data_IF_393638423549
#
_entry.id   IF_393638423549
#
_cell.length_a   1.000
_cell.length_b   1.000
_cell.length_c   1.000
_cell.angle_alpha   90.00
_cell.angle_beta   90.00
_cell.angle_gamma   90.00
#
_symmetry.space_group_name_H-M   'P 1'
#
loop_
_entity.id
_entity.type
_entity.pdbx_description
1 polymer ?
#
# COMPACT_ATOMS: atom_id res chain seq x y z
N UNK A 1 -12.64 129.74 -35.20
CA UNK A 1 -13.35 129.81 -36.31
C UNK A 1 -14.13 128.42 -36.76
N UNK A 2 -15.26 128.53 -36.83
CA UNK A 2 -16.57 128.67 -37.99
C UNK A 2 -16.20 126.79 -38.27
N UNK A 3 -17.45 126.19 -38.41
CA UNK A 3 -18.47 125.62 -38.56
C UNK A 3 -18.94 124.83 -38.47
N UNK A 4 -19.83 124.30 -37.42
CA UNK A 4 -21.29 123.50 -37.81
C UNK A 4 -21.26 122.48 -38.83
N UNK A 5 -22.04 121.56 -38.55
CA UNK A 5 -23.40 121.26 -39.06
C UNK A 5 -23.51 119.48 -38.73
N UNK A 6 -24.72 119.87 -38.26
CA UNK A 6 -25.81 118.80 -38.17
C UNK A 6 -25.99 117.72 -39.52
N UNK A 7 -26.05 115.98 -39.00
CA UNK A 7 -26.70 115.24 -39.49
C UNK A 7 -27.48 114.43 -38.93
N UNK A 8 -28.60 114.54 -38.67
CA UNK A 8 -29.83 113.58 -37.87
C UNK A 8 -29.68 112.41 -37.83
N UNK A 9 -29.78 111.85 -36.76
CA UNK A 9 -30.19 110.03 -36.60
C UNK A 9 -31.34 109.74 -37.55
N UNK A 10 -31.36 108.83 -37.81
CA UNK A 10 -32.63 107.69 -37.97
C UNK A 10 -32.13 106.61 -37.56
N UNK A 11 -32.76 106.09 -36.31
CA UNK A 11 -33.01 104.62 -36.21
C UNK A 11 -33.90 103.56 -36.59
N UNK A 12 -32.89 102.88 -37.60
CA UNK A 12 -33.92 101.25 -37.33
C UNK A 12 -33.90 100.51 -36.42
N UNK A 13 -35.17 100.33 -35.89
CA UNK A 13 -35.38 99.01 -35.07
C UNK A 13 -35.44 98.23 -35.96
N UNK A 14 -34.08 97.63 -35.33
CA UNK A 14 -34.24 95.84 -35.90
C UNK A 14 -35.52 94.69 -34.95
N UNK A 15 -36.24 94.14 -35.95
CA UNK A 15 -37.02 92.36 -35.03
C UNK A 15 -36.52 91.98 -33.97
N UNK A 16 -36.80 92.02 -32.72
CA UNK A 16 -36.83 90.73 -31.93
C UNK A 16 -36.70 89.58 -32.60
N UNK A 17 -35.82 88.49 -32.82
CA UNK A 17 -36.38 86.72 -32.96
C UNK A 17 -36.54 86.59 -31.74
N UNK A 18 -37.65 85.45 -31.90
CA UNK A 18 -37.79 85.17 -30.56
C UNK A 18 -36.69 84.17 -30.41
N UNK A 19 -35.96 83.63 -29.33
CA UNK A 19 -35.09 82.90 -28.81
C UNK A 19 -35.43 81.08 -28.65
N UNK A 20 -35.40 80.90 -29.88
CA UNK A 20 -35.59 79.35 -30.23
C UNK A 20 -35.17 78.49 -28.55
N UNK A 21 -35.78 78.22 -28.17
CA UNK A 21 -35.12 76.82 -27.06
C UNK A 21 -34.89 75.57 -27.38
N UNK A 22 -35.03 75.38 -28.45
CA UNK A 22 -34.08 74.20 -29.15
C UNK A 22 -33.31 73.68 -28.90
N UNK A 23 -31.87 74.56 -29.01
CA UNK A 23 -30.98 74.31 -28.79
C UNK A 23 -30.44 73.70 -27.09
N UNK A 24 -30.96 74.49 -26.24
CA UNK A 24 -30.74 74.51 -24.82
C UNK A 24 -31.27 72.93 -24.67
N UNK A 25 -32.70 72.35 -25.26
CA UNK A 25 -33.26 71.50 -24.92
C UNK A 25 -31.93 70.16 -25.11
N UNK A 26 -31.73 70.26 -26.64
CA UNK A 26 -30.73 69.56 -27.15
C UNK A 26 -29.68 69.19 -26.01
N UNK A 27 -28.91 70.70 -25.89
CA UNK A 27 -27.65 70.43 -24.84
C UNK A 27 -28.23 69.90 -23.94
N UNK A 28 -29.17 69.89 -22.97
CA UNK A 28 -29.98 69.70 -21.77
C UNK A 28 -29.94 67.87 -21.67
N UNK A 29 -30.61 66.92 -23.14
CA UNK A 29 -30.86 65.91 -23.19
C UNK A 29 -29.34 65.31 -23.83
N UNK A 30 -28.47 65.68 -24.63
CA UNK A 30 -27.13 65.36 -24.48
C UNK A 30 -26.20 65.28 -22.87
N UNK A 31 -26.29 66.47 -22.03
CA UNK A 31 -25.86 66.09 -20.87
C UNK A 31 -26.01 65.26 -20.00
N UNK A 32 -27.74 64.61 -20.29
CA UNK A 32 -28.19 64.13 -19.29
C UNK A 32 -28.08 62.25 -19.86
N UNK A 33 -27.90 62.32 -20.86
CA UNK A 33 -27.59 61.10 -21.63
C UNK A 33 -25.99 60.89 -21.11
N UNK A 34 -24.97 61.84 -21.21
CA UNK A 34 -23.84 61.52 -20.89
C UNK A 34 -23.63 61.43 -19.43
N UNK A 35 -24.36 61.58 -18.49
CA UNK A 35 -24.29 61.65 -17.03
C UNK A 35 -25.16 60.09 -16.58
N UNK A 36 -26.31 59.59 -17.31
CA UNK A 36 -26.90 58.35 -17.64
C UNK A 36 -26.13 57.58 -17.79
N UNK A 37 -24.84 57.86 -18.33
CA UNK A 37 -24.00 56.87 -19.74
C UNK A 37 -22.67 56.62 -18.25
N UNK A 38 -22.36 57.75 -17.62
CA UNK A 38 -21.43 58.17 -16.94
C UNK A 38 -22.26 57.02 -15.79
N UNK A 39 -23.37 57.31 -14.99
CA UNK A 39 -23.57 56.85 -13.98
C UNK A 39 -23.92 55.59 -14.09
N UNK A 40 -24.14 54.93 -15.33
CA UNK A 40 -24.10 53.26 -15.43
C UNK A 40 -22.94 52.95 -15.65
N UNK A 41 -21.68 53.76 -15.96
CA UNK A 41 -20.35 53.11 -16.43
C UNK A 41 -19.73 52.91 -14.43
N UNK A 42 -20.21 54.01 -13.59
CA UNK A 42 -19.72 54.26 -12.37
C UNK A 42 -20.40 52.48 -11.52
N UNK A 43 -22.06 52.47 -11.87
CA UNK A 43 -22.55 51.63 -11.39
C UNK A 43 -22.05 50.33 -11.48
N UNK A 44 -21.77 50.13 -13.28
CA UNK A 44 -21.28 49.11 -13.22
C UNK A 44 -20.04 48.67 -12.95
N UNK A 45 -19.37 49.26 -12.68
CA UNK A 45 -18.13 49.75 -12.21
C UNK A 45 -17.71 49.09 -10.35
N UNK A 46 -18.57 49.97 -10.00
CA UNK A 46 -18.78 49.76 -8.50
C UNK A 46 -19.90 48.31 -8.47
N UNK A 47 -20.21 47.14 -8.99
CA UNK A 47 -20.75 46.15 -9.29
C UNK A 47 -20.31 45.25 -9.78
N UNK A 48 -19.02 44.52 -10.02
CA UNK A 48 -18.92 43.60 -10.55
C UNK A 48 -19.56 42.85 -10.54
N UNK A 49 -19.74 41.85 -11.25
CA UNK A 49 -19.93 41.10 -11.72
C UNK A 49 -19.73 39.83 -10.74
N UNK A 50 -20.59 39.14 -10.13
CA UNK A 50 -19.88 37.87 -9.35
C UNK A 50 -18.86 36.96 -10.00
N UNK A 51 -17.42 36.57 -9.57
CA UNK A 51 -16.65 35.99 -10.19
C UNK A 51 -17.17 34.31 -9.94
N UNK A 52 -17.11 33.84 -10.82
CA UNK A 52 -17.62 32.41 -10.86
C UNK A 52 -16.81 31.39 -10.01
N UNK A 53 -17.00 30.47 -9.48
CA UNK A 53 -16.17 29.78 -8.48
C UNK A 53 -15.73 28.61 -9.60
N UNK A 54 -14.15 28.73 -9.81
CA UNK A 54 -13.67 27.65 -10.52
C UNK A 54 -12.53 26.79 -9.82
N UNK A 55 -13.18 25.16 -10.09
CA UNK A 55 -12.99 24.14 -9.31
C UNK A 55 -12.05 23.19 -10.65
N UNK A 56 -11.20 22.47 -9.88
CA UNK A 56 -10.63 21.24 -10.49
C UNK A 56 -11.22 19.78 -10.31
N UNK A 57 -11.55 19.12 -11.79
CA UNK A 57 -11.87 17.38 -11.36
C UNK A 57 -10.49 16.97 -10.77
N UNK A 58 -10.44 15.93 -9.68
CA UNK A 58 -9.44 15.34 -9.23
C UNK A 58 -10.24 13.70 -8.96
N UNK A 59 -8.78 12.87 -9.05
CA UNK A 59 -9.71 11.73 -8.73
C UNK A 59 -8.49 10.67 -8.08
N UNK A 60 -8.76 9.91 -7.37
CA UNK A 60 -8.10 9.07 -6.60
C UNK A 60 -6.85 8.41 -7.50
N UNK A 61 -5.76 8.52 -7.02
CA UNK A 61 -4.21 7.97 -7.25
C UNK A 61 -3.48 7.67 -6.68
N UNK A 62 -3.18 6.07 -7.36
CA UNK A 62 -2.40 5.32 -6.33
C UNK A 62 -0.83 4.80 -6.54
N UNK A 63 -0.06 4.87 -5.63
CA UNK A 63 0.73 4.49 -6.25
C UNK A 63 1.39 3.48 -5.91
N UNK A 64 1.81 2.45 -7.41
CA UNK A 64 2.16 1.36 -7.34
C UNK A 64 3.81 0.90 -7.11
N UNK A 65 4.02 0.70 -6.04
CA UNK A 65 5.39 0.59 -5.13
C UNK A 65 6.31 -0.60 -5.17
N UNK A 66 7.25 -0.88 -5.47
CA UNK A 66 8.26 -2.10 -5.17
C UNK A 66 8.14 -2.03 -3.70
N UNK A 67 8.05 -3.93 -3.20
CA UNK A 67 8.35 -3.49 -1.55
C UNK A 67 9.45 -4.57 -1.38
N UNK A 68 10.22 -4.64 -2.60
CA UNK A 68 11.66 -5.33 -2.17
C UNK A 68 12.93 -4.28 -3.53
N UNK A 69 13.66 -4.27 -3.02
CA UNK A 69 14.68 -3.13 -3.77
C UNK A 69 15.27 -4.09 -5.11
N UNK A 70 15.51 -4.41 -6.20
CA UNK A 70 15.73 -4.42 -7.09
C UNK A 70 15.99 -3.79 -8.58
N UNK A 71 16.56 -4.57 -9.70
CA UNK A 71 16.69 -3.86 -11.01
C UNK A 71 15.11 -4.04 -11.68
N UNK A 72 14.72 -3.12 -12.31
CA UNK A 72 13.27 -3.08 -13.15
C UNK A 72 13.55 -3.53 -14.18
N UNK A 73 13.32 -4.95 -14.39
CA UNK A 73 13.70 -6.19 -15.26
C UNK A 73 12.58 -5.85 -16.74
N UNK A 74 11.71 -5.98 -16.40
CA UNK A 74 10.33 -5.70 -17.33
C UNK A 74 9.46 -4.65 -16.65
N UNK A 75 8.52 -3.86 -17.86
CA UNK A 75 7.39 -3.23 -17.19
C UNK A 75 6.69 -3.46 -18.28
N UNK A 76 5.46 -3.95 -17.57
CA UNK A 76 4.11 -4.70 -18.72
C UNK A 76 3.15 -4.08 -18.93
N UNK A 77 3.43 -2.87 -18.49
CA UNK A 77 2.10 -1.66 -18.67
C UNK A 77 2.56 -0.74 -19.49
N UNK A 78 1.53 0.61 -20.06
CA UNK A 78 2.18 1.68 -20.60
C UNK A 78 1.24 2.37 -20.11
N UNK A 79 1.36 3.99 -20.05
CA UNK A 79 0.48 5.13 -19.88
C UNK A 79 -0.58 5.03 -20.78
N UNK A 80 -1.88 4.95 -19.97
CA UNK A 80 -2.94 4.92 -20.72
C UNK A 80 -3.74 3.60 -20.51
N UNK A 81 -3.24 2.58 -19.98
CA UNK A 81 -3.45 0.86 -20.32
C UNK A 81 -4.71 1.09 -18.61
N UNK A 82 -5.66 0.44 -18.56
CA UNK A 82 -6.28 0.13 -18.03
C UNK A 82 -6.51 -0.82 -17.29
N UNK A 83 -5.82 -0.94 -16.19
CA UNK A 83 -5.60 -2.13 -15.21
C UNK A 83 -7.07 -2.73 -14.26
N UNK A 84 -6.81 -3.99 -13.60
CA UNK A 84 -7.52 -4.11 -12.71
C UNK A 84 -6.40 -5.05 -11.95
N UNK A 85 -7.43 -4.61 -10.41
CA UNK A 85 -6.65 -5.40 -8.96
C UNK A 85 -6.31 -6.43 -9.47
N UNK A 86 -4.76 -6.87 -8.93
CA UNK A 86 -3.54 -7.96 -9.56
C UNK A 86 -3.05 -8.14 -10.54
N UNK A 87 -3.62 -7.47 -11.58
CA UNK A 87 -2.86 -7.65 -13.11
C UNK A 87 -1.49 -7.07 -12.74
N UNK A 88 -0.42 -7.64 -13.26
CA UNK A 88 1.13 -7.77 -13.16
C UNK A 88 1.66 -6.65 -14.23
N UNK A 89 2.54 -5.63 -13.35
CA UNK A 89 2.54 -4.18 -13.79
C UNK A 89 4.27 -4.34 -14.12
N UNK A 90 4.90 -4.98 -13.37
CA UNK A 90 6.44 -4.63 -13.19
C UNK A 90 6.54 -6.20 -12.96
N UNK A 91 7.74 -6.36 -13.39
CA UNK A 91 8.88 -7.77 -12.95
C UNK A 91 10.43 -7.12 -12.45
N UNK A 92 10.77 -7.13 -11.30
CA UNK A 92 11.79 -6.71 -10.56
C UNK A 92 12.92 -7.69 -10.54
N UNK A 93 13.99 -7.65 -10.64
CA UNK A 93 15.17 -8.34 -11.40
C UNK A 93 15.68 -8.79 -9.74
N UNK A 94 15.83 -10.49 -8.99
CA UNK A 94 16.45 -9.83 -7.40
C UNK A 94 17.37 -11.02 -6.94
N UNK A 95 18.33 -10.68 -7.81
CA UNK A 95 19.26 -12.13 -7.79
C UNK A 95 19.79 -12.58 -6.45
N UNK A 96 19.86 -11.61 -5.12
CA UNK A 96 20.09 -11.78 -3.88
C UNK A 96 19.31 -12.35 -3.36
N UNK A 97 18.03 -12.20 -3.18
CA UNK A 97 16.82 -12.53 -2.75
C UNK A 97 16.34 -13.97 -3.34
N UNK A 98 16.90 -14.47 -4.68
CA UNK A 98 16.99 -15.56 -5.62
C UNK A 98 17.65 -16.87 -4.89
N UNK A 99 18.97 -16.22 -4.91
CA UNK A 99 19.82 -16.88 -4.24
C UNK A 99 20.13 -17.50 -2.65
N UNK A 100 19.30 -16.27 -2.31
CA UNK A 100 19.25 -16.38 -0.28
C UNK A 100 18.03 -18.06 -0.32
N UNK A 101 17.00 -17.95 -1.23
CA UNK A 101 15.95 -18.82 -1.62
C UNK A 101 16.51 -20.22 -1.89
N UNK A 102 18.12 -20.18 -2.24
CA UNK A 102 18.45 -21.64 -2.54
C UNK A 102 19.02 -21.97 -1.39
N UNK A 103 19.96 -21.00 -0.76
CA UNK A 103 20.41 -20.91 0.53
C UNK A 103 19.39 -22.14 1.87
N UNK A 104 18.26 -21.00 1.96
CA UNK A 104 17.45 -21.53 3.01
C UNK A 104 16.64 -22.70 2.72
N UNK A 105 16.66 -23.05 1.17
CA UNK A 105 15.93 -24.64 1.01
C UNK A 105 17.26 -25.75 1.09
N UNK A 106 18.56 -25.42 1.13
CA UNK A 106 19.33 -26.21 1.36
C UNK A 106 19.27 -26.14 3.02
N UNK A 107 19.10 -25.54 3.49
CA UNK A 107 19.21 -25.48 5.01
C UNK A 107 18.03 -26.66 5.38
N UNK A 108 16.90 -26.24 4.78
CA UNK A 108 15.29 -27.17 4.89
C UNK A 108 15.90 -28.43 4.98
N UNK A 109 16.42 -28.86 3.54
CA UNK A 109 16.77 -30.41 3.09
C UNK A 109 17.90 -30.50 4.29
N UNK A 110 18.76 -29.92 4.93
CA UNK A 110 19.41 -30.85 5.59
C UNK A 110 18.64 -31.16 7.01
N UNK A 111 17.79 -30.34 7.27
CA UNK A 111 17.17 -30.55 8.70
C UNK A 111 16.29 -31.78 8.16
N UNK A 112 15.38 -31.83 7.63
CA UNK A 112 14.94 -32.91 7.13
C UNK A 112 15.92 -33.96 6.85
N UNK A 113 16.76 -34.16 7.08
CA UNK A 113 17.76 -35.51 6.60
C UNK A 113 18.07 -36.19 7.54
N UNK A 114 17.92 -34.98 8.70
CA UNK A 114 18.66 -35.20 10.09
C UNK A 114 17.17 -35.56 11.13
N UNK A 115 16.20 -34.99 10.49
CA UNK A 115 14.59 -35.56 11.12
C UNK A 115 14.87 -37.07 10.59
N UNK A 116 14.62 -37.62 9.29
CA UNK A 116 15.04 -39.29 8.83
C UNK A 116 15.48 -39.68 9.81
N UNK A 117 16.98 -39.21 9.83
CA UNK A 117 18.00 -39.74 10.34
C UNK A 117 17.34 -40.40 12.12
N UNK A 118 16.70 -39.44 12.65
CA UNK A 118 16.28 -39.62 14.40
C UNK A 118 14.90 -40.44 14.04
N UNK A 119 14.25 -40.35 13.31
CA UNK A 119 13.34 -41.67 12.75
C UNK A 119 13.38 -42.37 12.23
N UNK A 120 15.18 -42.73 11.22
CA UNK A 120 14.95 -44.15 11.18
C UNK A 120 15.78 -45.32 11.88
N UNK A 121 16.04 -43.94 12.98
CA UNK A 121 16.96 -44.93 14.17
C UNK A 121 17.94 -45.35 14.09
N UNK A 122 18.61 -46.46 14.59
CA UNK A 122 19.92 -47.75 14.65
C UNK A 122 20.26 -48.77 13.09
N UNK A 123 21.00 -48.48 12.29
CA UNK A 123 20.43 -48.83 10.94
C UNK A 123 20.77 -50.71 11.16
N UNK A 124 19.64 -51.24 10.33
CA UNK A 124 19.72 -52.60 10.53
C UNK A 124 21.25 -53.90 10.87
N UNK A 125 22.33 -53.24 10.55
CA UNK A 125 22.98 -54.28 10.83
C UNK A 125 23.39 -54.48 12.37
N UNK A 126 23.16 -52.82 13.08
CA UNK A 126 23.53 -52.41 14.37
C UNK A 126 22.47 -53.22 15.33
N UNK A 127 21.34 -53.33 14.81
CA UNK A 127 20.47 -54.21 15.44
C UNK A 127 20.38 -56.06 15.12
N UNK A 128 21.01 -56.49 14.16
CA UNK A 128 21.42 -57.56 14.30
C UNK A 128 22.34 -57.69 15.12
N UNK A 129 23.66 -57.14 15.24
CA UNK A 129 24.63 -57.12 15.61
C UNK A 129 24.13 -57.39 17.51
N UNK A 130 23.49 -56.26 17.73
CA UNK A 130 23.02 -56.33 19.23
C UNK A 130 22.10 -57.35 19.49
N UNK A 131 21.27 -58.25 17.96
CA UNK A 131 20.51 -59.33 18.68
C UNK A 131 21.37 -60.61 18.50
N UNK A 132 22.17 -60.43 18.08
CA UNK A 132 23.35 -61.79 17.84
C UNK A 132 24.12 -61.72 19.13
N UNK A 133 24.77 -60.48 19.80
CA UNK A 133 25.31 -60.39 21.54
C UNK A 133 24.25 -61.17 22.40
N UNK A 134 23.03 -60.31 22.27
CA UNK A 134 22.23 -60.88 23.22
C UNK A 134 22.10 -62.62 23.05
N UNK A 135 21.97 -63.27 21.75
CA UNK A 135 21.43 -64.13 21.55
C UNK A 135 22.38 -65.36 22.48
N UNK A 136 23.98 -65.37 21.86
CA UNK A 136 25.02 -65.54 22.76
C UNK A 136 25.19 -65.36 24.22
N UNK A 137 24.75 -64.58 24.55
CA UNK A 137 24.69 -64.27 26.09
C UNK A 137 23.60 -65.22 26.90
N UNK A 138 22.30 -65.64 26.20
CA UNK A 138 21.06 -66.29 26.38
C UNK A 138 21.94 -67.85 26.17
N UNK A 139 22.23 -68.15 25.14
CA UNK A 139 23.27 -69.23 25.41
C UNK A 139 23.93 -69.57 26.49
N UNK A 140 24.93 -68.89 26.76
CA UNK A 140 26.17 -68.85 27.65
C UNK A 140 25.16 -69.16 29.30
N UNK A 141 24.01 -68.19 29.21
CA UNK A 141 23.22 -68.21 30.38
C UNK A 141 22.58 -69.82 30.49
N UNK A 142 22.17 -70.44 29.39
CA UNK A 142 21.59 -71.65 29.30
C UNK A 142 22.02 -72.98 29.86
N UNK A 143 23.69 -72.82 29.24
CA UNK A 143 24.95 -73.63 30.49
C UNK A 143 24.89 -73.70 31.15
N UNK A 144 25.19 -72.40 31.68
CA UNK A 144 25.52 -71.90 33.68
C UNK A 144 24.33 -72.66 34.02
N UNK A 145 23.17 -72.27 33.80
CA UNK A 145 21.76 -72.80 34.41
C UNK A 145 22.02 -74.56 34.32
N UNK A 146 22.30 -75.00 33.01
CA UNK A 146 22.10 -76.26 32.98
C UNK A 146 23.36 -76.80 33.86
N UNK A 147 24.10 -76.38 34.11
CA UNK A 147 25.20 -76.97 35.39
C UNK A 147 25.41 -76.74 36.47
N UNK A 148 24.56 -75.16 36.61
CA UNK A 148 24.49 -75.16 38.36
C UNK A 148 23.28 -76.12 38.27
N UNK A 149 22.32 -76.76 37.86
CA UNK A 149 21.45 -77.81 38.46
C UNK A 149 21.82 -79.00 38.44
N UNK A 150 22.74 -79.60 37.34
CA UNK A 150 23.78 -80.65 38.10
C UNK A 150 24.55 -80.34 39.17
N UNK A 151 25.21 -79.50 39.17
CA UNK A 151 26.23 -79.06 40.89
C UNK A 151 25.44 -79.38 41.66
N UNK A 152 24.55 -78.63 41.88
CA UNK A 152 23.47 -78.51 43.02
C UNK A 152 22.75 -79.44 43.04
N UNK A 153 22.33 -80.75 42.22
CA UNK A 153 21.93 -82.24 42.59
C UNK A 153 22.84 -82.79 43.64
N UNK A 154 24.37 -82.82 42.85
CA UNK A 154 25.35 -83.68 43.54
C UNK A 154 25.95 -82.96 44.84
N UNK A 155 25.86 -81.86 45.44
CA UNK A 155 25.87 -81.27 46.35
C UNK A 155 24.64 -81.90 47.45
N UNK A 156 23.80 -81.57 47.49
CA UNK A 156 22.36 -82.64 48.17
C UNK A 156 22.20 -83.42 48.09
N UNK A 157 23.13 -84.71 47.62
CA UNK A 157 23.68 -86.10 47.63
C UNK A 157 25.07 -85.99 48.59
N UNK A 158 25.50 -84.47 48.79
CA UNK A 158 27.05 -85.06 49.58
C UNK A 158 28.11 -85.08 48.45
N UNK A 159 28.00 -85.55 47.16
CA UNK A 159 28.80 -85.91 46.13
C UNK A 159 29.92 -84.87 46.01
N UNK A 160 30.09 -83.41 46.59
CA UNK A 160 30.61 -82.47 46.20
C UNK A 160 31.23 -81.67 46.92
N UNK A 161 32.41 -80.94 47.46
CA UNK A 161 32.34 -79.44 48.34
C UNK A 161 31.60 -78.64 48.01
N UNK A 162 31.47 -77.31 49.04
CA UNK A 162 30.93 -76.23 48.87
C UNK A 162 31.24 -75.33 48.04
N UNK A 163 32.65 -75.05 48.14
CA UNK A 163 33.18 -74.65 46.99
C UNK A 163 32.57 -74.86 45.55
N UNK A 164 32.50 -75.88 45.38
CA UNK A 164 32.30 -75.82 43.84
C UNK A 164 30.85 -75.28 43.81
N UNK A 165 29.48 -75.37 44.59
CA UNK A 165 28.64 -75.47 44.41
C UNK A 165 28.05 -73.52 44.33
N UNK A 166 29.72 -73.14 45.50
CA UNK A 166 29.56 -71.49 45.13
C UNK A 166 29.71 -71.21 44.25
N UNK A 167 30.84 -71.52 43.31
CA UNK A 167 32.03 -71.11 42.07
C UNK A 167 30.25 -71.40 40.94
N UNK A 168 29.64 -72.22 40.70
CA UNK A 168 28.54 -72.86 40.05
C UNK A 168 27.30 -71.80 40.17
N UNK A 169 27.20 -71.53 41.38
CA UNK A 169 26.20 -70.57 41.60
C UNK A 169 26.66 -68.52 41.62
N UNK A 170 27.76 -68.51 41.51
CA UNK A 170 28.62 -67.62 41.26
C UNK A 170 28.67 -66.88 39.43
N UNK A 171 28.47 -68.53 38.84
CA UNK A 171 29.14 -68.32 37.38
C UNK A 171 27.57 -68.03 36.99
N UNK A 172 25.87 -68.91 37.60
CA UNK A 172 25.09 -68.83 36.98
C UNK A 172 24.58 -66.89 37.09
N UNK A 173 24.62 -66.34 38.32
CA UNK A 173 24.08 -65.14 38.64
C UNK A 173 25.13 -64.22 37.82
N UNK A 174 26.11 -64.16 37.46
CA UNK A 174 27.45 -63.66 36.52
C UNK A 174 26.56 -63.62 34.88
N UNK A 175 26.24 -64.96 34.42
CA UNK A 175 25.54 -65.13 32.90
C UNK A 175 24.28 -64.63 33.23
N UNK A 176 23.61 -64.60 33.76
CA UNK A 176 22.67 -63.82 34.25
C UNK A 176 22.75 -61.74 34.03
N UNK A 177 23.20 -61.62 34.74
CA UNK A 177 23.73 -60.18 34.44
C UNK A 177 24.33 -59.96 33.36
N UNK A 178 24.52 -60.55 32.84
CA UNK A 178 25.77 -60.78 31.54
C UNK A 178 24.65 -60.88 30.29
N UNK A 179 23.49 -61.49 30.20
CA UNK A 179 22.30 -61.72 29.50
C UNK A 179 20.98 -60.55 29.96
N UNK A 180 21.39 -60.13 31.16
CA UNK A 180 20.25 -58.64 31.28
C UNK A 180 21.29 -57.49 30.40
N UNK A 181 22.13 -57.04 30.73
CA UNK A 181 22.79 -56.31 29.87
C UNK A 181 22.66 -55.81 28.50
N UNK A 182 23.14 -57.13 27.80
CA UNK A 182 22.52 -57.31 25.96
C UNK A 182 21.53 -57.35 25.78
N UNK A 183 20.59 -58.19 26.86
CA UNK A 183 18.94 -57.12 26.77
C UNK A 183 18.76 -55.90 26.32
N UNK A 184 19.11 -55.15 27.43
CA UNK A 184 19.38 -53.53 27.63
C UNK A 184 19.64 -53.26 26.44
N UNK A 185 20.52 -53.55 26.22
CA UNK A 185 21.56 -53.13 24.83
C UNK A 185 20.24 -52.96 23.40
N UNK A 186 20.24 -54.39 23.32
CA UNK A 186 18.89 -54.68 22.27
C UNK A 186 17.91 -53.76 22.05
N UNK A 187 17.45 -53.65 23.30
CA UNK A 187 16.40 -52.50 23.77
C UNK A 187 16.67 -51.13 23.37
N UNK A 188 17.77 -51.29 23.69
CA UNK A 188 18.04 -49.31 23.41
C UNK A 188 18.30 -48.67 22.19
N UNK A 189 19.23 -50.17 21.15
CA UNK A 189 19.22 -50.03 20.03
C UNK A 189 18.05 -50.38 18.85
N UNK A 190 16.40 -51.21 19.89
CA UNK A 190 15.20 -51.02 18.38
C UNK A 190 14.56 -50.33 19.10
N UNK A 191 14.42 -49.26 19.69
CA UNK A 191 13.73 -48.26 20.67
C UNK A 191 14.70 -47.01 19.74
N UNK A 192 15.56 -47.40 19.17
CA UNK A 192 16.40 -46.07 18.29
C UNK A 192 16.03 -44.48 19.14
N UNK A 193 16.23 -43.46 18.28
CA UNK A 193 16.27 -42.13 19.19
C UNK A 193 14.92 -42.00 20.05
N UNK A 194 15.29 -40.79 21.07
CA UNK A 194 14.60 -40.76 22.38
C UNK A 194 13.94 -39.86 21.42
N UNK A 195 11.97 -39.62 22.20
CA UNK A 195 10.99 -39.01 21.63
C UNK A 195 11.16 -37.73 21.90
N UNK A 196 12.49 -37.21 22.38
CA UNK A 196 12.98 -35.67 22.80
C UNK A 196 13.76 -35.48 21.37
N UNK A 197 15.09 -36.33 21.23
CA UNK A 197 15.57 -35.63 20.22
C UNK A 197 14.80 -36.14 18.98
N UNK A 198 13.46 -36.52 18.35
CA UNK A 198 13.02 -36.69 17.32
C UNK A 198 12.19 -35.72 17.25
N UNK A 199 11.48 -34.90 18.64
CA UNK A 199 11.10 -33.80 18.61
C UNK A 199 11.40 -32.58 18.56
N UNK A 200 12.74 -32.46 19.09
CA UNK A 200 14.23 -32.13 18.90
C UNK A 200 14.41 -31.28 17.22
N UNK A 201 14.35 -32.36 16.28
CA UNK A 201 14.65 -32.49 15.27
C UNK A 201 13.83 -32.19 14.00
N UNK A 202 12.53 -32.60 14.46
CA UNK A 202 11.20 -31.52 13.90
C UNK A 202 11.46 -30.36 13.85
N UNK A 203 11.25 -29.56 15.18
CA UNK A 203 11.19 -28.36 15.50
C UNK A 203 12.23 -27.63 14.59
N UNK A 204 13.40 -28.38 14.37
CA UNK A 204 14.92 -27.89 13.05
C UNK A 204 14.40 -27.86 11.93
N UNK A 205 13.39 -28.82 11.64
CA UNK A 205 12.89 -28.87 10.39
C UNK A 205 11.71 -27.44 9.83
N UNK A 206 10.95 -27.65 11.19
CA UNK A 206 10.15 -26.34 11.51
C UNK A 206 10.43 -24.90 11.15
N UNK A 207 11.60 -24.70 11.99
CA UNK A 207 12.28 -23.39 11.88
C UNK A 207 12.68 -23.37 10.25
N UNK A 208 13.49 -24.19 10.07
CA UNK A 208 13.73 -24.22 8.41
C UNK A 208 12.64 -23.86 7.61
N UNK A 209 11.73 -24.41 7.66
CA UNK A 209 10.39 -24.03 6.92
C UNK A 209 10.06 -22.76 6.98
N UNK A 210 9.64 -22.33 8.17
CA UNK A 210 9.58 -20.58 8.19
C UNK A 210 10.61 -19.82 7.61
N UNK A 211 12.04 -20.58 7.38
CA UNK A 211 12.97 -19.52 6.81
C UNK A 211 12.51 -19.61 5.23
N UNK A 212 12.62 -20.52 4.80
CA UNK A 212 12.12 -21.01 3.11
C UNK A 212 10.47 -19.91 2.97
N UNK A 213 9.96 -19.97 3.62
CA UNK A 213 8.77 -19.28 3.66
C UNK A 213 8.81 -17.74 3.28
N UNK A 214 9.65 -17.24 4.26
CA UNK A 214 10.08 -15.66 4.80
C UNK A 214 10.46 -15.40 3.26
N UNK A 215 11.75 -16.42 3.30
CA UNK A 215 12.21 -15.84 1.91
C UNK A 215 11.63 -15.95 0.53
N UNK A 216 10.98 -16.90 0.44
CA UNK A 216 10.19 -17.14 -0.99
C UNK A 216 8.11 -16.15 -0.80
N UNK A 217 8.20 -15.60 0.29
CA UNK A 217 7.24 -14.41 0.65
C UNK A 217 7.68 -13.24 -0.23
N UNK A 218 9.35 -13.02 0.19
CA UNK A 218 10.01 -12.10 -0.53
C UNK A 218 10.24 -12.12 -1.87
N UNK A 219 10.65 -12.89 -2.30
CA UNK A 219 10.75 -13.77 -3.83
C UNK A 219 9.55 -13.31 -4.76
N UNK A 220 8.20 -13.60 -3.90
CA UNK A 220 7.01 -13.23 -4.64
C UNK A 220 6.57 -12.13 -4.72
N UNK A 221 7.42 -10.86 -4.14
CA UNK A 221 7.25 -9.53 -4.60
C UNK A 221 7.90 -8.64 -5.63
N UNK A 222 8.65 -9.78 -6.30
CA UNK A 222 9.62 -9.44 -7.45
C UNK A 222 8.33 -8.95 -8.33
N UNK A 223 7.25 -9.70 -8.49
CA UNK A 223 5.91 -9.90 -9.03
C UNK A 223 5.54 -8.86 -8.80
N UNK A 224 5.55 -7.04 -9.12
CA UNK A 224 4.65 -6.06 -8.87
C UNK A 224 3.04 -5.79 -9.48
N UNK A 225 2.07 -6.10 -8.35
CA UNK A 225 1.21 -6.10 -8.99
C UNK A 225 0.07 -4.81 -8.74
N UNK A 226 -0.79 -4.53 -9.46
CA UNK A 226 -1.80 -3.56 -9.36
C UNK A 226 -2.62 -3.63 -8.08
N UNK A 227 -2.94 -2.86 -7.27
CA UNK A 227 -3.07 -3.04 -5.64
C UNK A 227 -4.97 -2.82 -5.82
N UNK A 228 -5.40 -1.90 -6.87
CA UNK A 228 -6.77 -1.53 -7.13
C UNK A 228 -7.02 -1.25 -9.05
N UNK A 229 -7.69 -1.40 -9.22
CA UNK A 229 -8.23 -1.35 -10.93
C UNK A 229 -8.09 0.32 -11.04
N UNK A 230 -7.79 0.55 -11.99
CA UNK A 230 -7.52 2.00 -12.73
C UNK A 230 -6.98 2.12 -14.05
N UNK A 231 -6.97 3.41 -13.87
CA UNK A 231 -5.84 3.65 -15.79
C UNK A 231 -4.55 4.17 -15.12
N UNK A 232 -3.50 3.73 -15.95
CA UNK A 232 -1.89 4.00 -15.68
C UNK A 232 -2.00 5.53 -16.44
N UNK A 233 -1.46 6.41 -15.26
CA UNK A 233 -1.29 7.87 -15.20
C UNK A 233 -0.26 8.37 -16.10
N UNK A 234 0.69 7.35 -14.90
CA UNK A 234 2.47 8.15 -15.50
C UNK A 234 3.36 6.84 -14.65
N UNK A 235 4.35 6.40 -15.46
CA UNK A 235 5.26 5.67 -15.43
C UNK A 235 6.92 6.49 -15.12
N UNK A 236 6.97 6.09 -13.30
CA UNK A 236 7.73 6.75 -12.81
C UNK A 236 9.13 6.76 -12.77
N UNK A 237 9.65 5.19 -13.05
CA UNK A 237 10.60 4.15 -13.66
C UNK A 237 10.77 3.33 -14.84
N UNK A 238 11.87 3.44 -15.42
CA UNK A 238 12.15 2.98 -16.79
C UNK A 238 12.71 1.57 -16.58
N UNK A 239 12.92 0.43 -17.19
CA UNK A 239 13.29 -0.88 -17.45
C UNK A 239 14.80 -0.13 -17.65
N UNK A 240 15.70 -1.12 -16.34
CA UNK A 240 16.96 -1.31 -16.29
C UNK A 240 17.25 -0.78 -15.19
N UNK A 241 16.56 0.00 -14.82
CA UNK A 241 16.47 1.18 -13.71
C UNK A 241 16.47 0.43 -12.05
N UNK A 242 16.99 0.38 -10.81
CA UNK A 242 16.99 0.42 -9.98
C UNK A 242 16.26 0.91 -9.13
N UNK A 243 15.15 -0.06 -8.47
CA UNK A 243 14.32 0.64 -7.34
C UNK A 243 14.06 0.26 -5.89
N UNK A 244 14.50 1.05 -5.64
CA UNK A 244 14.33 0.84 -4.44
C UNK A 244 12.91 0.89 -3.46
N UNK A 245 13.03 -0.02 -2.28
CA UNK A 245 12.00 -0.33 -1.61
C UNK A 245 11.17 0.60 -1.35
N UNK A 246 9.78 0.96 -1.50
CA UNK A 246 8.94 1.69 -1.31
C UNK A 246 8.89 2.80 -2.36
N UNK A 247 9.39 2.78 -3.06
CA UNK A 247 9.51 3.79 -4.00
C UNK A 247 8.02 3.47 -5.58
N UNK A 248 7.47 4.85 -5.98
CA UNK A 248 6.52 4.20 -7.08
C UNK A 248 7.45 4.20 -8.10
N UNK A 249 6.44 2.71 -8.73
CA UNK A 249 7.11 2.43 -10.53
C UNK A 249 5.98 3.03 -10.95
N UNK A 250 4.63 3.09 -10.85
CA UNK A 250 3.77 3.74 -12.11
C UNK A 250 2.72 4.43 -11.02
N UNK A 251 2.14 5.35 -11.47
CA UNK A 251 0.79 5.93 -10.77
C UNK A 251 -0.51 5.70 -11.83
N UNK A 252 -1.25 5.34 -10.56
CA UNK A 252 -3.18 4.51 -11.03
C UNK A 252 -3.54 5.27 -10.61
N UNK A 253 -4.70 6.48 -11.72
CA UNK A 253 -5.92 6.79 -11.00
C UNK A 253 -7.01 5.79 -11.28
N UNK A 254 -7.66 5.77 -10.08
CA UNK A 254 -9.13 5.32 -10.09
C UNK A 254 -10.18 6.43 -10.86
N UNK A 255 -10.69 5.87 -11.99
CA UNK A 255 -11.45 7.20 -12.77
C UNK A 255 -12.93 6.68 -12.39
N UNK A 256 -13.43 5.52 -11.10
CA UNK A 256 -14.37 5.37 -10.93
C UNK A 256 -14.81 6.41 -8.87
N UNK A 257 -13.89 6.85 -8.73
CA UNK A 257 -13.88 7.63 -7.65
C UNK A 257 -13.04 9.26 -8.13
N UNK A 258 -13.84 10.09 -8.42
CA UNK A 258 -13.59 10.95 -8.92
C UNK A 258 -14.41 12.56 -8.03
N UNK A 259 -13.68 13.64 -8.06
CA UNK A 259 -14.65 14.66 -7.10
C UNK A 259 -14.27 15.95 -8.10
N UNK A 260 -14.77 16.97 -7.52
CA UNK A 260 -14.29 18.20 -8.00
C UNK A 260 -13.70 18.90 -6.60
N UNK A 261 -12.51 19.61 -6.50
CA UNK A 261 -11.92 20.96 -5.68
C UNK A 261 -12.43 22.00 -5.98
N UNK A 262 -12.61 22.29 -5.19
CA UNK A 262 -13.01 23.77 -5.23
C UNK A 262 -11.70 24.76 -4.04
N UNK A 263 -11.44 25.76 -4.26
CA UNK A 263 -10.85 26.52 -3.60
C UNK A 263 -11.51 27.82 -2.96
N UNK A 264 -12.30 27.39 -2.22
CA UNK A 264 -13.47 28.89 -1.53
C UNK A 264 -12.52 29.81 -0.73
N UNK A 265 -12.41 31.51 -0.77
CA UNK A 265 -12.28 32.12 -0.21
C UNK A 265 -13.43 32.21 0.79
N UNK A 266 -12.76 32.26 2.11
CA UNK A 266 -13.18 32.54 3.66
C UNK A 266 -14.29 33.96 3.36
N UNK A 267 -14.53 34.56 2.84
CA UNK A 267 -15.75 35.52 2.67
C UNK A 267 -16.50 35.01 1.61
N UNK A 268 -16.20 34.24 0.66
CA UNK A 268 -17.62 33.20 -0.01
C UNK A 268 -17.95 32.05 0.30
N UNK A 269 -17.29 31.47 1.54
CA UNK A 269 -17.64 30.34 1.71
C UNK A 269 -19.02 30.45 2.74
N UNK A 270 -19.64 31.38 3.34
CA UNK A 270 -20.95 31.35 3.68
C UNK A 270 -22.11 30.41 2.82
N UNK A 271 -23.26 29.76 3.07
CA UNK A 271 -23.73 29.04 2.61
C UNK A 271 -23.43 27.85 1.66
N UNK A 272 -22.12 27.45 1.99
CA UNK A 272 -21.53 26.22 1.29
C UNK A 272 -21.47 25.56 2.28
N UNK A 273 -22.02 24.76 2.41
CA UNK A 273 -22.06 23.63 3.77
C UNK A 273 -22.11 22.04 2.81
N UNK A 274 -21.44 21.06 3.86
CA UNK A 274 -21.89 19.53 3.36
C UNK A 274 -23.16 19.20 3.30
N UNK A 275 -23.27 18.63 2.22
CA UNK A 275 -24.53 18.75 1.58
C UNK A 275 -25.00 19.62 0.22
N UNK A 276 -24.85 20.89 0.29
CA UNK A 276 -25.27 21.49 -0.85
C UNK A 276 -25.01 21.08 -2.04
N UNK A 277 -25.97 21.36 -2.78
CA UNK A 277 -25.61 21.01 -4.24
C UNK A 277 -25.00 22.09 -5.01
N UNK A 278 -24.14 21.99 -5.72
CA UNK A 278 -23.67 23.17 -6.39
C UNK A 278 -24.09 22.71 -8.48
N UNK A 279 -24.06 23.81 -8.56
CA UNK A 279 -24.61 23.25 -10.71
C UNK A 279 -23.47 23.86 -11.28
N UNK A 280 -22.48 23.03 -11.57
CA UNK A 280 -21.32 22.81 -12.34
C UNK A 280 -21.33 22.75 -13.97
N UNK A 281 -20.93 23.94 -14.42
CA UNK A 281 -20.43 23.61 -15.99
C UNK A 281 -19.56 23.28 -15.90
N UNK A 282 -18.99 22.24 -17.21
CA UNK A 282 -17.97 21.70 -17.21
C UNK A 282 -17.66 22.16 -19.34
N UNK A 283 -16.88 22.75 -19.49
CA UNK A 283 -16.67 23.10 -20.52
C UNK A 283 -16.53 22.08 -21.58
N UNK A 284 -15.23 21.17 -20.74
CA UNK A 284 -14.49 19.93 -22.06
C UNK A 284 -15.96 19.32 -22.39
N UNK A 285 -17.40 18.91 -21.73
CA UNK A 285 -17.71 18.27 -22.16
C UNK A 285 -19.39 19.13 -22.61
N UNK A 286 -19.06 20.49 -22.10
CA UNK A 286 -20.33 21.23 -22.71
C UNK A 286 -21.63 20.76 -22.06
N UNK A 287 -21.55 20.33 -20.65
CA UNK A 287 -22.51 20.24 -19.66
C UNK A 287 -22.57 20.60 -18.59
N UNK A 288 -23.62 21.03 -17.88
CA UNK A 288 -23.67 21.00 -16.38
C UNK A 288 -24.13 20.39 -15.65
N UNK A 289 -24.05 19.64 -14.57
CA UNK A 289 -23.63 19.06 -13.70
C UNK A 289 -24.33 19.55 -12.36
N UNK A 290 -25.21 18.39 -11.17
CA UNK A 290 -25.46 19.05 -9.87
C UNK A 290 -23.83 18.13 -8.99
N UNK A 291 -23.34 18.79 -8.06
CA UNK A 291 -22.15 18.43 -7.64
C UNK A 291 -22.58 18.56 -5.91
N UNK A 292 -22.69 17.13 -5.49
CA UNK A 292 -22.67 17.72 -4.18
C UNK A 292 -21.56 17.53 -3.39
N UNK A 293 -21.63 18.77 -2.14
CA UNK A 293 -20.80 18.59 -1.47
C UNK A 293 -20.00 17.78 -0.66
N UNK A 294 -19.34 16.67 -0.38
CA UNK A 294 -19.16 15.87 0.40
C UNK A 294 -18.19 16.03 1.28
N UNK A 295 -17.09 17.31 1.62
CA UNK A 295 -15.98 17.53 2.60
C UNK A 295 -15.89 19.27 2.24
N UNK A 296 -15.08 19.74 3.39
CA UNK A 296 -14.72 21.12 3.44
C UNK A 296 -13.64 20.86 4.31
N UNK A 297 -12.38 21.06 4.27
CA UNK A 297 -11.31 21.57 5.11
C UNK A 297 -11.63 22.25 6.12
N UNK A 298 -11.69 21.47 7.23
CA UNK A 298 -11.64 21.87 8.56
C UNK A 298 -10.72 23.53 8.98
N UNK A 299 -9.22 23.12 8.11
CA UNK A 299 -8.27 23.89 8.24
C UNK A 299 -7.70 25.10 6.76
N UNK A 300 -8.31 26.58 7.28
CA UNK A 300 -8.11 26.97 6.02
C UNK A 300 -6.28 27.39 5.96
N UNK A 301 -6.46 27.23 4.49
CA UNK A 301 -4.86 27.11 4.03
C UNK A 301 -4.47 29.07 2.98
N UNK A 302 -3.74 29.24 3.14
CA UNK A 302 -2.94 30.42 2.69
C UNK A 302 -3.10 30.08 0.92
N UNK A 303 -3.89 31.15 0.44
CA UNK A 303 -3.83 30.75 -1.35
C UNK A 303 -2.63 31.35 -1.85
N UNK A 304 -2.04 30.32 -2.46
CA UNK A 304 -0.62 29.91 -2.81
C UNK A 304 -0.54 30.61 -4.45
N UNK A 305 -1.72 31.32 -4.48
CA UNK A 305 -2.06 32.03 -5.81
C UNK A 305 -2.81 33.49 -5.19
N UNK A 306 -1.50 34.26 -5.57
CA UNK A 306 -1.33 35.42 -5.81
C UNK A 306 -2.53 36.60 -4.08
N UNK A 307 -1.59 36.94 -3.61
CA UNK A 307 -1.80 38.00 -2.85
C UNK A 307 -2.71 39.26 -3.79
N UNK A 308 -3.79 38.96 -3.80
CA UNK A 308 -4.39 40.17 -4.61
C UNK A 308 -4.73 40.96 -3.46
N UNK A 309 -3.72 42.01 -3.24
CA UNK A 309 -4.04 43.13 -2.45
C UNK A 309 -5.12 44.09 -3.22
N UNK A 310 -6.15 43.36 -2.66
CA UNK A 310 -7.22 44.58 -3.09
C UNK A 310 -8.33 45.00 -1.48
N UNK A 311 -8.04 45.79 -1.00
CA UNK A 311 -9.32 46.62 -0.22
C UNK A 311 -9.23 46.39 1.20
N UNK A 312 -9.02 45.29 1.63
CA UNK A 312 -9.99 44.79 3.17
C UNK A 312 -8.59 45.03 4.07
N UNK A 313 -7.18 44.98 3.84
CA UNK A 313 -5.95 45.17 4.57
C UNK A 313 -6.21 43.76 5.28
N UNK A 314 -6.40 42.84 5.35
CA UNK A 314 -6.12 41.60 6.03
C UNK A 314 -5.92 40.13 4.60
N UNK A 315 -5.00 39.42 5.23
CA UNK A 315 -4.93 38.25 4.17
C UNK A 315 -6.24 37.00 4.48
N UNK A 316 -7.23 36.80 3.29
CA UNK A 316 -8.30 36.21 3.66
C UNK A 316 -7.47 34.52 2.98
N UNK A 317 -8.00 33.60 3.99
CA UNK A 317 -7.91 31.80 3.57
C UNK A 317 -8.51 31.69 3.09
N UNK A 318 -8.48 30.40 2.07
CA UNK A 318 -8.94 29.50 1.29
C UNK A 318 -9.32 28.40 2.15
N UNK A 319 -10.92 27.38 1.51
CA UNK A 319 -11.10 26.35 2.28
C UNK A 319 -10.90 25.07 1.10
N UNK A 320 -10.59 24.33 0.87
CA UNK A 320 -10.63 23.52 -0.06
C UNK A 320 -12.04 22.55 0.47
N UNK A 321 -12.73 22.94 -0.72
CA UNK A 321 -14.43 22.07 -0.68
C UNK A 321 -13.71 21.23 -2.17
N UNK A 322 -14.83 19.79 -1.47
CA UNK A 322 -14.30 18.85 -2.51
C UNK A 322 -16.01 18.48 -2.54
N UNK A 323 -16.54 18.26 -3.96
CA UNK A 323 -17.56 17.97 -4.17
C UNK A 323 -17.73 16.86 -4.96
N UNK A 324 -18.98 15.61 -5.30
CA UNK A 324 -18.95 14.70 -6.37
C UNK A 324 -19.87 15.14 -7.00
N UNK A 325 -19.78 14.53 -8.10
CA UNK A 325 -21.21 14.35 -9.21
C UNK A 325 -21.83 13.58 -8.72
N UNK A 326 -23.37 14.35 -8.83
CA UNK A 326 -24.72 13.04 -7.89
C UNK A 326 -25.17 11.88 -9.21
N UNK A 327 -24.59 12.65 -10.39
CA UNK A 327 -24.57 11.23 -11.53
C UNK A 327 -23.74 11.04 -12.05
N UNK A 328 -22.96 9.49 -12.26
CA UNK A 328 -21.62 8.97 -12.48
C UNK A 328 -21.56 9.58 -14.34
N UNK A 329 -19.93 10.07 -14.03
CA UNK A 329 -19.67 10.87 -15.49
C UNK A 329 -18.51 10.10 -16.16
N UNK A 330 -18.99 9.03 -17.26
CA UNK A 330 -17.45 8.33 -17.42
C UNK A 330 -16.50 9.06 -18.26
N UNK A 331 -16.69 10.26 -19.07
CA UNK A 331 -16.27 11.53 -19.69
C UNK A 331 -15.51 12.55 -18.63
N UNK A 332 -15.82 12.39 -17.66
CA UNK A 332 -15.14 13.01 -16.46
C UNK A 332 -13.62 12.68 -16.49
N UNK A 333 -12.63 13.45 -16.76
CA UNK A 333 -10.96 13.08 -16.02
C UNK A 333 -11.01 14.00 -15.59
N UNK A 334 -9.88 13.39 -14.80
CA UNK A 334 -8.88 14.81 -13.76
C UNK A 334 -8.20 15.69 -14.66
N UNK A 335 -8.27 17.13 -13.74
CA UNK A 335 -7.53 17.99 -14.33
C UNK A 335 -9.00 19.01 -15.46
N UNK A 336 -10.05 18.30 -15.44
CA UNK A 336 -10.55 19.19 -16.31
C UNK A 336 -11.11 20.68 -15.38
N UNK A 337 -11.57 21.52 -16.09
CA UNK A 337 -12.31 22.60 -15.03
C UNK A 337 -13.64 22.70 -15.04
N UNK A 338 -14.05 22.88 -14.06
CA UNK A 338 -15.25 22.92 -13.54
C UNK A 338 -16.25 25.02 -12.70
N UNK A 339 -16.91 24.67 -13.34
CA UNK A 339 -17.43 26.62 -13.16
C UNK A 339 -18.09 26.43 -12.77
N UNK A 340 -18.80 27.27 -11.60
CA UNK A 340 -19.89 27.15 -10.63
C UNK A 340 -20.46 28.76 -10.63
N UNK A 341 -21.28 29.18 -11.38
CA UNK A 341 -22.18 30.29 -11.70
C UNK A 341 -22.74 30.46 -10.10
N UNK A 342 -22.42 32.06 -9.56
CA UNK A 342 -23.39 32.78 -8.39
C UNK A 342 -24.23 33.19 -8.58
#
# INVERSE_FOLDING_TARGET
MIEQTQAQQTQAQAPKRPASSVPLLVGGAFFAGIAAFLGWGVWEATHPAPVPLQGMVDARTISVSAKVPGRLAELKVREGDVLKAGDTVAVIAIPEIEAKLVQVKAQERAAQAREDLANTGARVQEKDAARADWERAKAALTLASKTYERVDALYREGLIPAQRHDEATAQLAAARKVTEAAAAKLSAVDEGARVEDKTAAKALVDQARGGVSEVSSLASESIVKAPAAGEVTRIVMEEGEVAPAGFPLVLVTDLSDKWVVFNIREDELPGVEVGTILKGFIPAVNRTVDLKVNWINPRGEYAVWRATRQSTGYDLHTFEVRARPVEELPALRPGMTVIVER
#
